data_IF_545344829366
#
_entry.id   IF_545344829366
#
_cell.length_a   1.000
_cell.length_b   1.000
_cell.length_c   1.000
_cell.angle_alpha   90.00
_cell.angle_beta   90.00
_cell.angle_gamma   90.00
#
_symmetry.space_group_name_H-M   'P 1'
#
loop_
_entity.id
_entity.type
_entity.pdbx_description
1 polymer ?
#
# COMPACT_ATOMS: atom_id res chain seq x y z
N UNK A 1 16.19 -20.71 3.93
CA UNK A 1 16.42 -19.70 3.02
C UNK A 1 14.54 -19.53 2.05
N UNK A 2 14.20 -20.54 2.16
CA UNK A 2 12.41 -20.28 1.19
C UNK A 2 11.63 -19.44 2.16
N UNK A 3 11.91 -19.17 3.51
CA UNK A 3 10.82 -18.56 4.08
C UNK A 3 11.19 -16.65 3.82
N UNK A 4 12.38 -16.32 4.00
CA UNK A 4 12.92 -15.22 3.78
C UNK A 4 12.59 -15.12 2.49
N UNK A 5 12.50 -15.62 1.34
CA UNK A 5 12.13 -15.11 -0.42
C UNK A 5 11.18 -15.18 -0.34
N UNK A 6 10.03 -15.78 0.75
CA UNK A 6 8.38 -15.60 0.35
C UNK A 6 7.89 -14.53 0.89
N UNK A 7 8.59 -13.86 1.72
CA UNK A 7 8.58 -12.51 2.76
C UNK A 7 8.92 -11.37 1.36
N UNK A 8 10.21 -11.44 1.10
CA UNK A 8 10.72 -10.16 0.32
C UNK A 8 10.06 -10.24 -1.01
N UNK A 9 9.61 -11.22 -1.67
CA UNK A 9 8.26 -11.01 -2.86
C UNK A 9 7.10 -10.52 -2.76
N UNK A 10 6.37 -10.80 -1.05
CA UNK A 10 5.38 -10.30 -1.02
C UNK A 10 5.70 -8.59 -0.72
N UNK A 11 6.68 -8.60 0.33
CA UNK A 11 7.24 -6.72 0.04
C UNK A 11 7.04 -6.17 -1.15
N UNK A 12 8.30 -6.69 -1.91
CA UNK A 12 8.00 -6.58 -3.12
C UNK A 12 6.75 -6.15 -3.54
N UNK A 13 6.15 -7.07 -4.27
CA UNK A 13 4.33 -6.54 -4.45
C UNK A 13 3.43 -5.66 -4.30
N UNK A 14 4.04 -5.23 -2.98
CA UNK A 14 3.39 -4.54 -1.67
C UNK A 14 3.88 -3.25 -2.04
N UNK A 15 5.37 -2.60 -2.42
CA UNK A 15 6.17 -1.30 -2.93
C UNK A 15 5.57 -1.28 -4.15
N UNK A 16 4.90 -2.16 -5.21
CA UNK A 16 4.41 -1.55 -6.64
C UNK A 16 3.14 -1.47 -6.55
N UNK A 17 2.63 -2.06 -5.66
CA UNK A 17 0.93 -1.75 -5.43
C UNK A 17 0.95 -0.28 -4.74
N UNK A 18 1.85 -0.03 -3.88
CA UNK A 18 1.47 1.16 -2.70
C UNK A 18 2.43 2.47 -4.06
N UNK A 19 3.40 2.10 -5.15
CA UNK A 19 3.08 3.31 -6.09
C UNK A 19 2.36 3.53 -7.20
N UNK A 20 1.39 2.36 -7.39
CA UNK A 20 0.65 2.83 -8.00
C UNK A 20 -0.76 3.45 -7.40
N UNK A 21 -1.20 3.06 -6.30
CA UNK A 21 -2.20 3.58 -5.61
C UNK A 21 -1.87 5.49 -5.20
N UNK A 22 -0.46 5.48 -5.10
CA UNK A 22 -0.02 6.88 -5.03
C UNK A 22 0.25 8.01 -6.12
N UNK A 23 0.50 6.70 -7.54
CA UNK A 23 -0.01 7.74 -8.63
C UNK A 23 -1.38 8.17 -8.81
N UNK A 24 -2.06 7.56 -8.61
CA UNK A 24 -4.09 7.57 -8.53
C UNK A 24 -4.25 8.85 -7.60
N UNK A 25 -3.76 8.65 -6.49
CA UNK A 25 -3.94 9.36 -5.51
C UNK A 25 -3.31 11.26 -5.99
N UNK A 26 -2.20 11.23 -6.67
CA UNK A 26 -1.64 12.31 -7.06
C UNK A 26 -2.18 12.84 -8.12
N UNK A 27 -2.85 12.22 -9.39
CA UNK A 27 -3.67 12.15 -10.17
C UNK A 27 -5.07 13.00 -9.88
N UNK A 28 -5.77 12.94 -8.68
CA UNK A 28 -6.72 12.97 -8.02
C UNK A 28 -7.04 14.59 -7.88
N UNK A 29 -5.57 14.59 -6.79
CA UNK A 29 -5.13 16.24 -6.01
C UNK A 29 -4.95 16.92 -7.13
N UNK A 30 -4.43 16.42 -8.88
CA UNK A 30 -3.92 17.45 -9.84
C UNK A 30 -5.11 17.76 -10.49
N UNK A 31 -5.84 16.70 -10.12
CA UNK A 31 -7.42 16.99 -11.11
C UNK A 31 -8.42 18.04 -9.71
N UNK A 32 -7.90 18.34 -8.86
CA UNK A 32 -8.60 19.16 -7.90
C UNK A 32 -9.95 18.60 -6.67
N UNK A 33 -9.98 16.90 -7.48
CA UNK A 33 -11.31 16.30 -6.68
C UNK A 33 -10.44 15.50 -5.41
N UNK A 34 -11.09 16.54 -4.58
CA UNK A 34 -10.84 16.42 -3.08
C UNK A 34 -11.58 14.87 -2.41
N UNK A 35 -12.71 15.10 -2.88
CA UNK A 35 -13.55 13.34 -2.26
C UNK A 35 -12.95 12.22 -2.80
N UNK A 36 -12.34 12.42 -4.51
CA UNK A 36 -11.54 11.19 -4.77
C UNK A 36 -10.70 10.91 -4.19
N UNK A 37 -9.48 11.72 -3.68
CA UNK A 37 -8.07 11.97 -3.38
C UNK A 37 -7.99 11.68 -1.61
N UNK A 38 -9.40 11.75 -0.96
CA UNK A 38 -9.69 11.62 0.41
C UNK A 38 -10.02 9.77 0.39
N UNK A 39 -11.16 9.50 -0.50
CA UNK A 39 -11.34 8.11 -0.81
C UNK A 39 -9.68 7.00 -1.02
N UNK A 40 -9.18 7.82 -1.84
CA UNK A 40 -7.93 7.25 -2.47
C UNK A 40 -6.88 6.59 -1.34
N UNK A 41 -6.93 7.52 -0.58
CA UNK A 41 -5.83 8.07 0.84
C UNK A 41 -6.37 7.01 2.01
N UNK A 42 -7.90 6.80 2.30
CA UNK A 42 -8.11 6.46 3.55
C UNK A 42 -8.15 5.06 2.91
N UNK A 43 -8.64 4.01 1.57
CA UNK A 43 -8.35 2.98 0.83
C UNK A 43 -6.52 2.35 1.12
N UNK A 44 -5.94 3.07 1.04
CA UNK A 44 -4.36 3.02 1.06
C UNK A 44 -3.98 2.82 2.21
N UNK A 45 -4.23 3.58 3.19
CA UNK A 45 -4.24 3.20 4.61
C UNK A 45 -4.74 2.08 5.19
N UNK A 46 -5.58 1.82 4.89
CA UNK A 46 -6.52 0.83 5.55
C UNK A 46 -6.24 -0.60 4.73
N UNK A 47 -6.13 -0.40 3.72
CA UNK A 47 -4.90 -1.68 2.70
C UNK A 47 -3.80 -1.78 3.12
N UNK A 48 -2.82 -0.64 3.88
CA UNK A 48 -1.54 -1.40 4.44
C UNK A 48 -1.74 -1.37 5.84
N UNK A 49 -2.60 -1.16 6.21
CA UNK A 49 -2.77 -1.88 7.96
C UNK A 49 -3.53 -3.35 8.22
N UNK A 50 -3.79 -3.47 6.91
CA UNK A 50 -4.25 -4.89 6.43
C UNK A 50 -3.40 -6.01 6.17
N UNK A 51 -2.25 -5.48 5.68
CA UNK A 51 -1.50 -6.37 4.84
C UNK A 51 -0.18 -6.21 6.00
N UNK A 52 -0.13 -5.36 6.97
CA UNK A 52 0.62 -5.17 7.86
C UNK A 52 0.34 -6.03 8.86
N UNK A 53 -1.02 -6.38 9.30
CA UNK A 53 -1.63 -7.23 10.30
C UNK A 53 -1.13 -8.71 9.51
N UNK A 54 -1.80 -8.86 8.34
CA UNK A 54 -1.22 -10.34 7.37
C UNK A 54 -0.22 -10.48 7.71
N UNK A 55 0.90 -10.06 7.41
CA UNK A 55 1.98 -10.14 7.42
C UNK A 55 3.22 -9.49 7.69
N UNK A 56 2.92 -8.56 8.50
CA UNK A 56 3.71 -8.32 9.42
C UNK A 56 5.04 -9.06 10.16
N UNK A 57 5.86 -8.71 10.08
CA UNK A 57 7.16 -9.82 11.11
C UNK A 57 7.80 -8.09 11.84
N UNK A 58 6.91 -8.57 12.63
CA UNK A 58 7.58 -7.70 14.29
C UNK A 58 8.91 -8.66 14.77
N UNK A 59 9.97 -7.94 14.88
CA UNK A 59 10.71 -8.50 15.93
C UNK A 59 10.31 -7.69 17.75
N UNK A 60 9.85 -9.08 18.30
CA UNK A 60 9.71 -8.64 19.62
C UNK A 60 10.82 -8.64 20.59
#
# INVERSE_FOLDING_TARGET
>A
MRAIRRVSVRQAHRIERSRVEHSHIIDALRSRDADQAESLVRHHALGLAAHVEQYGVFPG
#
